data_IF_677987765272
#
_entry.id   IF_677987765272
#
_cell.length_a   1.000
_cell.length_b   1.000
_cell.length_c   1.000
_cell.angle_alpha   90.00
_cell.angle_beta   90.00
_cell.angle_gamma   90.00
#
_symmetry.space_group_name_H-M   'P 1'
#
loop_
_entity.id
_entity.type
_entity.pdbx_description
1 polymer ?
#
# COMPACT_ATOMS: atom_id res chain seq x y z
N UNK A 1 5.42 -6.18 9.25
CA UNK A 1 4.62 -5.31 9.62
C UNK A 1 2.95 -6.14 9.95
N UNK A 2 2.25 -5.80 10.68
CA UNK A 2 1.23 -6.75 11.14
C UNK A 2 0.24 -5.37 11.04
N UNK A 3 -0.82 -6.18 10.41
CA UNK A 3 -2.25 -5.25 10.60
C UNK A 3 -2.91 -5.22 11.59
N UNK A 4 -3.05 -4.00 12.65
CA UNK A 4 -3.50 -4.49 13.92
C UNK A 4 -4.77 -3.53 13.93
N UNK A 5 -5.82 -3.77 15.01
CA UNK A 5 -7.34 -3.10 14.98
C UNK A 5 -7.42 -1.78 14.59
N UNK A 6 -6.35 -0.66 14.55
CA UNK A 6 -6.61 0.50 14.51
C UNK A 6 -6.79 0.68 13.17
N UNK A 7 -6.60 -0.01 12.18
CA UNK A 7 -6.95 -0.28 10.64
C UNK A 7 -8.49 -0.55 10.27
N UNK A 8 -9.52 -1.00 11.45
CA UNK A 8 -10.57 -1.13 11.25
C UNK A 8 -11.03 -2.31 10.46
N UNK A 9 -10.14 -3.26 10.13
CA UNK A 9 -10.72 -4.33 9.19
C UNK A 9 -11.54 -6.05 10.34
N UNK A 10 -12.39 -5.63 11.17
CA UNK A 10 -12.82 -6.61 11.97
C UNK A 10 -13.65 -7.22 11.92
N UNK A 11 -14.66 -6.85 10.79
CA UNK A 11 -15.95 -7.64 10.25
C UNK A 11 -15.89 -7.88 8.78
N UNK A 12 -14.19 -7.80 8.72
CA UNK A 12 -14.82 -8.16 7.10
C UNK A 12 -13.69 -9.52 6.70
N UNK A 13 -14.81 -10.47 5.88
CA UNK A 13 -14.10 -11.81 5.68
C UNK A 13 -13.22 -12.21 4.88
N UNK A 14 -12.81 -10.90 4.22
CA UNK A 14 -11.94 -11.20 2.93
C UNK A 14 -10.48 -10.82 3.36
N UNK A 15 -9.35 -11.59 2.40
CA UNK A 15 -8.24 -11.76 2.64
C UNK A 15 -7.29 -10.06 2.29
N UNK A 16 -6.10 -10.25 3.29
CA UNK A 16 -5.68 -8.72 2.97
C UNK A 16 -4.25 -9.10 1.98
N UNK A 17 -4.53 -8.12 1.02
CA UNK A 17 -3.62 -8.46 -0.37
C UNK A 17 -2.82 -6.92 -0.05
N UNK A 18 -1.51 -7.39 0.01
CA UNK A 18 -0.81 -5.97 0.53
C UNK A 18 0.92 -5.88 -0.63
N UNK A 19 1.09 -5.10 -0.71
CA UNK A 19 2.34 -4.76 -1.60
C UNK A 19 3.62 -4.10 -0.88
N UNK A 20 4.84 -4.54 -0.46
CA UNK A 20 5.69 -3.37 0.37
C UNK A 20 6.91 -2.71 -0.63
N UNK A 21 7.17 -1.94 0.03
CA UNK A 21 8.16 -0.91 -0.81
C UNK A 21 9.61 -1.13 0.31
N UNK A 22 10.43 -1.43 -0.02
CA UNK A 22 11.86 -1.15 1.00
C UNK A 22 12.82 -0.48 0.27
N UNK A 23 13.43 0.65 1.23
CA UNK A 23 14.13 1.58 0.89
C UNK A 23 15.49 1.39 0.45
N UNK A 24 16.25 -0.19 1.27
CA UNK A 24 16.95 -0.50 1.40
C UNK A 24 18.49 0.70 1.62
N UNK A 25 18.49 1.20 2.66
CA UNK A 25 19.12 1.74 3.60
C UNK A 25 19.06 3.66 3.05
N UNK A 26 18.36 3.67 2.26
CA UNK A 26 17.65 5.10 1.92
C UNK A 26 16.24 5.26 2.86
N UNK A 27 16.08 6.51 2.86
CA UNK A 27 15.04 7.04 3.68
C UNK A 27 14.49 8.17 3.01
N UNK A 28 13.11 8.33 2.94
CA UNK A 28 12.24 9.52 2.57
C UNK A 28 12.17 10.40 3.99
N UNK A 29 10.97 11.06 3.48
CA UNK A 29 9.80 11.86 4.93
C UNK A 29 8.72 11.88 4.27
N UNK A 30 8.14 12.34 5.67
CA UNK A 30 6.82 12.61 5.99
C UNK A 30 5.92 13.59 4.99
N UNK A 31 6.93 14.88 4.46
CA UNK A 31 6.31 15.52 4.00
C UNK A 31 6.62 15.81 2.73
N UNK A 32 7.44 15.29 1.80
CA UNK A 32 8.05 14.69 0.76
C UNK A 32 6.62 13.73 0.29
N UNK A 33 6.46 12.67 1.12
CA UNK A 33 5.43 11.89 0.53
C UNK A 33 3.79 12.22 0.60
N UNK A 34 2.89 13.35 1.90
CA UNK A 34 2.45 14.06 1.69
C UNK A 34 2.20 14.24 0.40
N UNK A 35 3.07 15.08 -0.50
CA UNK A 35 3.00 15.88 -1.56
C UNK A 35 2.97 15.51 -2.55
N UNK A 36 3.64 14.26 -2.30
CA UNK A 36 3.51 13.52 -3.70
C UNK A 36 2.25 12.25 -4.25
N UNK A 37 2.09 11.75 -2.87
CA UNK A 37 0.74 11.23 -2.85
C UNK A 37 -0.63 12.79 -3.34
N UNK A 38 -0.24 13.42 -3.13
CA UNK A 38 -1.52 14.57 -3.62
C UNK A 38 -2.06 14.19 -4.84
N UNK A 39 -0.85 13.89 -5.49
CA UNK A 39 -1.36 14.06 -7.41
C UNK A 39 -1.64 12.63 -7.49
N UNK A 40 -1.60 11.84 -6.67
CA UNK A 40 -2.61 10.10 -7.12
C UNK A 40 -3.87 10.43 -6.25
N UNK A 41 -4.03 11.29 -5.60
CA UNK A 41 -5.76 11.54 -4.69
C UNK A 41 -5.68 10.00 -3.71
N UNK A 42 -4.40 10.40 -3.01
CA UNK A 42 -3.96 9.61 -1.92
C UNK A 42 -3.72 10.71 -0.26
N UNK A 43 -4.36 10.59 0.35
CA UNK A 43 -4.35 11.82 1.45
C UNK A 43 -3.76 10.88 3.00
N UNK A 44 -3.21 12.17 3.66
CA UNK A 44 -2.69 11.55 4.78
C UNK A 44 -4.06 11.74 5.77
N UNK A 45 -4.61 10.60 6.22
CA UNK A 45 -5.67 10.82 7.12
C UNK A 45 -5.47 10.99 9.20
N UNK A 46 -6.03 11.38 9.45
CA UNK A 46 -6.27 11.55 11.12
C UNK A 46 -5.33 10.33 12.09
N UNK A 47 -5.47 9.08 11.61
CA UNK A 47 -4.58 8.50 12.11
C UNK A 47 -3.57 7.96 11.63
N UNK A 48 -2.73 8.61 10.82
CA UNK A 48 -1.86 8.59 10.79
C UNK A 48 -1.56 7.71 9.60
N UNK A 49 -2.38 7.16 8.85
CA UNK A 49 -2.02 6.54 7.67
C UNK A 49 -2.26 6.87 5.95
N UNK A 50 -1.95 7.24 4.92
CA UNK A 50 -2.50 7.31 4.02
C UNK A 50 -3.50 6.36 3.26
N UNK A 51 -4.43 6.65 3.21
CA UNK A 51 -5.82 6.48 1.90
C UNK A 51 -5.86 6.56 0.76
N UNK A 52 -5.89 5.83 -0.08
CA UNK A 52 -6.15 6.39 -1.72
C UNK A 52 -7.64 6.43 -1.99
N UNK A 53 -8.27 7.52 -2.42
CA UNK A 53 -9.99 8.05 -2.39
C UNK A 53 -10.22 7.93 -4.06
N UNK A 54 -10.99 6.88 -4.33
CA UNK A 54 -11.49 6.81 -6.13
C UNK A 54 -13.39 6.95 -5.60
N UNK A 55 -14.05 8.05 -6.33
CA UNK A 55 -15.27 8.21 -6.50
C UNK A 55 -16.07 8.07 -4.90
N UNK A 56 -15.61 9.06 -4.12
CA UNK A 56 -15.76 9.03 -2.78
C UNK A 56 -15.42 7.85 -1.51
N UNK A 57 -14.90 6.77 -2.06
CA UNK A 57 -14.55 5.61 -1.26
C UNK A 57 -12.93 5.24 -1.01
N UNK A 58 -12.47 4.94 -0.10
CA UNK A 58 -11.17 4.42 0.70
C UNK A 58 -11.07 2.88 -0.70
N UNK A 59 -10.03 3.15 -1.36
CA UNK A 59 -9.52 1.32 -1.89
C UNK A 59 -8.63 0.63 -1.26
N UNK A 60 -7.61 1.27 -1.00
CA UNK A 60 -6.56 0.93 -0.25
C UNK A 60 -6.02 2.17 0.66
N UNK A 61 -4.93 1.37 1.59
CA UNK A 61 -4.33 1.98 2.74
C UNK A 61 -2.84 1.84 2.57
N UNK A 62 -2.42 2.92 2.60
CA UNK A 62 -0.81 2.78 3.11
C UNK A 62 -0.03 3.13 4.41
N UNK A 63 0.68 1.99 5.15
CA UNK A 63 1.32 2.41 6.04
C UNK A 63 3.09 1.98 6.39
N UNK A 64 3.09 2.61 7.15
CA UNK A 64 4.57 2.50 7.38
C UNK A 64 5.21 1.58 7.24
N UNK A 65 6.33 0.75 7.01
CA UNK A 65 6.46 -0.36 6.89
C UNK A 65 7.08 -0.76 8.32
N UNK A 66 7.29 -0.04 9.11
CA UNK A 66 7.32 -0.68 10.40
C UNK A 66 6.72 -0.69 11.26
N UNK A 67 6.86 -1.12 12.74
CA UNK A 67 6.10 -0.88 13.67
C UNK A 67 6.18 0.53 14.33
N UNK A 68 5.14 1.31 14.34
CA UNK A 68 3.57 0.64 15.04
C UNK A 68 2.75 0.68 13.70
N UNK A 69 3.16 0.93 12.53
CA UNK A 69 2.76 1.15 10.98
C UNK A 69 2.09 2.93 10.73
N UNK A 70 1.94 3.77 11.59
CA UNK A 70 1.34 4.96 11.37
C UNK A 70 2.93 6.17 10.88
N UNK A 71 2.56 7.27 10.09
CA UNK A 71 3.66 7.85 10.14
C UNK A 71 3.89 9.18 10.97
N UNK A 72 2.77 9.57 11.45
CA UNK A 72 2.70 10.38 12.53
C UNK A 72 3.86 10.66 13.53
N UNK A 73 5.06 11.34 13.14
CA UNK A 73 6.34 12.20 13.91
C UNK A 73 7.01 11.16 13.48
N UNK A 74 7.37 10.47 12.27
CA UNK A 74 8.09 10.00 11.32
C UNK A 74 9.39 10.80 10.95
N UNK A 75 10.08 10.50 11.48
CA UNK A 75 11.37 11.91 10.63
C UNK A 75 11.83 11.18 9.70
N UNK A 76 12.31 9.69 9.83
CA UNK A 76 13.04 8.68 8.76
C UNK A 76 12.09 7.85 8.04
N UNK A 77 11.65 7.67 6.93
CA UNK A 77 10.62 6.45 6.35
C UNK A 77 11.36 5.62 5.60
N UNK A 78 11.73 4.14 6.06
CA UNK A 78 12.23 3.31 5.24
C UNK A 78 11.83 2.45 4.44
N UNK A 79 10.67 2.59 4.06
CA UNK A 79 9.47 2.11 3.52
C UNK A 79 7.72 1.95 3.71
N UNK A 80 6.91 1.58 3.12
CA UNK A 80 5.85 1.66 3.05
C UNK A 80 5.07 0.06 2.31
N UNK A 81 4.36 -0.34 3.25
CA UNK A 81 2.87 -1.17 2.81
C UNK A 81 1.83 -0.35 2.33
N UNK A 82 1.41 -1.21 1.24
CA UNK A 82 0.27 -0.98 0.49
C UNK A 82 -0.50 -2.13 0.50
N UNK A 83 -2.28 -1.84 0.90
CA UNK A 83 -2.47 -3.32 1.34
C UNK A 83 -4.24 -2.68 1.33
N UNK A 84 -5.28 -4.02 1.29
CA UNK A 84 -6.20 -3.72 0.76
C UNK A 84 -6.76 -5.23 1.00
N UNK A 85 -8.33 -5.12 1.48
CA UNK A 85 -9.37 -6.29 2.08
C UNK A 85 -9.98 -6.61 0.70
N UNK A 86 -9.99 -7.93 0.05
CA UNK A 86 -10.59 -8.29 -0.67
C UNK A 86 -11.95 -8.49 -0.50
N UNK A 87 -12.89 -8.11 -2.01
CA UNK A 87 -14.28 -8.39 -1.92
C UNK A 87 -14.37 -9.24 -2.99
N UNK A 88 -15.73 -8.46 -3.82
CA UNK A 88 -15.77 -9.55 -5.18
C UNK A 88 -14.63 -9.17 -5.90
N UNK A 89 -14.27 -10.12 -6.71
CA UNK A 89 -13.02 -10.16 -7.84
C UNK A 89 -12.83 -9.58 -8.75
N UNK A 90 -14.00 -8.28 -9.33
CA UNK A 90 -13.71 -7.74 -10.36
C UNK A 90 -13.56 -6.20 -9.64
N UNK A 91 -14.21 -5.78 -8.37
CA UNK A 91 -13.37 -4.44 -7.59
C UNK A 91 -11.66 -4.84 -7.47
N UNK A 92 -11.39 -6.61 -6.60
CA UNK A 92 -10.26 -6.66 -5.94
C UNK A 92 -9.08 -6.14 -7.37
N UNK A 93 -9.65 -6.72 -8.38
CA UNK A 93 -8.54 -6.50 -9.76
C UNK A 93 -8.40 -5.44 -10.15
N UNK A 94 -9.45 -4.36 -9.69
CA UNK A 94 -9.29 -2.84 -9.91
C UNK A 94 -8.72 -2.39 -8.92
N UNK A 95 -8.77 -2.90 -7.88
CA UNK A 95 -7.72 -1.85 -6.58
C UNK A 95 -6.81 -2.60 -6.70
N UNK A 96 -6.29 -3.82 -6.94
CA UNK A 96 -4.84 -4.35 -6.84
C UNK A 96 -4.22 -3.59 -8.33
N UNK A 97 -4.65 -3.47 -9.24
CA UNK A 97 -4.33 -2.64 -10.38
C UNK A 97 -4.08 -1.21 -10.00
N UNK A 98 -4.50 -0.41 -9.40
CA UNK A 98 -4.88 0.57 -8.95
C UNK A 98 -3.56 0.49 -8.13
N UNK A 99 -3.51 0.06 -7.06
CA UNK A 99 -3.03 0.03 -6.04
C UNK A 99 -0.76 -0.46 -6.53
N UNK A 100 -0.63 -1.28 -7.48
CA UNK A 100 0.34 -1.50 -8.13
C UNK A 100 1.25 -0.32 -8.90
N UNK A 101 -0.20 0.44 -9.80
CA UNK A 101 0.61 1.32 -10.34
C UNK A 101 0.39 2.34 -9.44
N UNK A 102 0.23 2.89 -8.47
CA UNK A 102 0.38 4.02 -7.73
C UNK A 102 1.87 3.42 -6.66
N UNK A 103 2.22 2.33 -6.70
CA UNK A 103 3.64 1.78 -5.80
C UNK A 103 4.38 1.90 -6.81
N UNK A 104 4.42 1.97 -8.15
CA UNK A 104 5.49 1.94 -9.41
C UNK A 104 5.65 3.63 -9.33
N UNK A 105 4.59 4.53 -9.57
CA UNK A 105 4.98 6.11 -9.22
C UNK A 105 5.40 6.18 -8.19
N UNK A 106 5.23 6.14 -7.05
CA UNK A 106 6.29 6.54 -5.54
C UNK A 106 7.41 5.99 -6.27
N UNK A 107 7.62 4.87 -6.08
CA UNK A 107 8.73 4.05 -6.13
C UNK A 107 10.13 4.02 -7.08
N UNK A 108 9.62 5.00 -8.13
CA UNK A 108 10.29 5.67 -9.03
C UNK A 108 11.17 7.02 -8.45
N UNK A 109 10.20 7.66 -7.39
CA UNK A 109 10.78 8.89 -6.94
C UNK A 109 11.63 8.65 -6.15
N UNK A 110 11.21 7.62 -5.10
CA UNK A 110 11.85 7.24 -3.63
C UNK A 110 12.92 5.76 -3.66
N UNK A 111 13.48 5.50 -4.97
CA UNK A 111 14.01 4.34 -5.51
C UNK A 111 14.10 3.30 -4.83
N UNK A 112 13.21 2.95 -4.23
CA UNK A 112 13.33 1.28 -3.29
C UNK A 112 12.96 -0.04 -4.33
N UNK A 113 12.40 -1.02 -3.50
CA UNK A 113 12.27 -2.00 -4.18
C UNK A 113 10.84 -2.56 -3.66
N UNK A 114 10.03 -3.36 -4.77
CA UNK A 114 8.31 -3.44 -4.66
C UNK A 114 8.74 -5.29 -4.29
N UNK A 115 8.51 -5.07 -3.46
CA UNK A 115 8.03 -6.76 -2.93
C UNK A 115 6.75 -7.06 -2.60
N UNK A 116 6.21 -8.24 -3.13
CA UNK A 116 4.77 -9.19 -2.56
C UNK A 116 4.77 -9.35 -1.13
N UNK A 117 3.73 -10.05 -0.47
CA UNK A 117 3.49 -10.48 0.44
C UNK A 117 3.95 -11.51 1.21
N UNK A 118 4.66 -12.52 0.25
CA UNK A 118 5.93 -13.62 0.29
C UNK A 118 7.24 -13.13 0.28
N UNK A 119 7.31 -11.88 0.18
CA UNK A 119 9.01 -11.31 0.28
C UNK A 119 9.44 -11.59 -1.01
N UNK A 120 8.58 -12.26 -2.43
CA UNK A 120 9.60 -11.70 -3.41
C UNK A 120 9.03 -10.38 -4.07
N UNK A 121 10.71 -9.98 -4.88
CA UNK A 121 10.44 -8.73 -5.69
C UNK A 121 9.40 -9.06 -7.19
N UNK A 122 8.92 -8.09 -6.96
CA UNK A 122 6.93 -7.78 -7.94
C UNK A 122 7.71 -7.44 -9.27
N UNK A 123 7.88 -8.39 -10.32
CA UNK A 123 7.98 -8.26 -11.44
C UNK A 123 6.61 -8.64 -12.23
N UNK A 124 6.42 -8.52 -13.76
CA UNK A 124 5.50 -8.71 -14.02
C UNK A 124 4.69 -9.67 -14.18
N UNK A 125 5.71 -10.96 -14.17
CA UNK A 125 5.02 -12.48 -13.64
C UNK A 125 4.50 -12.63 -12.06
N UNK A 126 5.31 -12.12 -11.46
CA UNK A 126 4.76 -12.44 -10.35
C UNK A 126 3.41 -11.49 -9.97
N UNK A 127 3.26 -10.17 -10.19
CA UNK A 127 2.33 -9.73 -10.65
C UNK A 127 0.87 -10.22 -10.86
N UNK A 128 1.32 -11.09 -12.28
CA UNK A 128 0.17 -11.79 -13.06
C UNK A 128 -0.15 -12.61 -12.10
N UNK A 129 0.36 -12.98 -11.61
CA UNK A 129 0.45 -14.52 -10.63
C UNK A 129 -0.67 -14.08 -9.00
N UNK A 130 -0.33 -12.67 -8.18
CA UNK A 130 -0.94 -12.29 -7.64
C UNK A 130 -2.70 -12.03 -8.19
N UNK A 131 -2.61 -11.89 -9.60
CA UNK A 131 -3.96 -11.26 -9.92
C UNK A 131 -4.71 -12.62 -9.67
N UNK A 132 -4.24 -13.47 -10.07
CA UNK A 132 -4.40 -15.04 -10.66
C UNK A 132 -4.62 -15.77 -9.32
N UNK A 133 -4.04 -15.51 -8.38
CA UNK A 133 -4.51 -16.53 -6.88
C UNK A 133 -5.19 -15.35 -6.18
N UNK A 134 -5.18 -14.40 -6.38
CA UNK A 134 -5.68 -13.28 -5.38
C UNK A 134 -7.21 -12.26 -5.44
N UNK A 135 -7.30 -12.55 -6.65
CA UNK A 135 -8.66 -11.32 -7.26
C UNK A 135 -9.64 -11.82 -8.46
N UNK A 136 -9.20 -13.42 -8.98
CA UNK A 136 -9.73 -14.15 -9.69
C UNK A 136 -10.10 -14.76 -9.77
N UNK A 137 -10.31 -15.87 -8.77
CA UNK A 137 -10.67 -16.87 -8.52
C UNK A 137 -12.32 -16.63 -7.90
#
# INVERSE_FOLDING_TARGET
FEINSDFSFHNDTGEVISIRIHLNNKKTNLEFLINEFKNYNIFLNKNGVFEKVDNGKIIFTIANLYEPGYFKDALNIEGLTFFFITSNPIDNKKILNNMFNSANKINREINGRIYNDKGQIINENNYLEMLRNNVTT
#
